data_IF_124205499040
#
_entry.id   IF_124205499040
#
_cell.length_a   1.000
_cell.length_b   1.000
_cell.length_c   1.000
_cell.angle_alpha   90.00
_cell.angle_beta   90.00
_cell.angle_gamma   90.00
#
_symmetry.space_group_name_H-M   'P 1'
#
loop_
_entity.id
_entity.type
_entity.pdbx_description
1 polymer ?
#
# COMPACT_ATOMS: atom_id res chain seq x y z
N UNK A 1 16.74 13.16 8.81
CA UNK A 1 16.55 13.53 6.75
C UNK A 1 17.00 12.45 5.89
N UNK A 2 18.19 12.02 6.19
CA UNK A 2 18.92 10.67 5.08
C UNK A 2 18.68 9.52 5.19
N UNK A 3 16.85 9.01 5.55
CA UNK A 3 16.60 7.70 5.78
C UNK A 3 16.57 7.32 4.32
N UNK A 4 17.13 5.76 4.20
CA UNK A 4 17.00 5.36 2.87
C UNK A 4 15.89 4.13 2.96
N UNK A 5 15.28 3.86 2.22
CA UNK A 5 14.45 1.93 2.24
C UNK A 5 14.43 1.55 0.44
N UNK A 6 15.17 0.50 0.67
CA UNK A 6 15.54 -0.55 -0.74
C UNK A 6 16.58 0.80 -1.51
N UNK A 7 17.65 1.67 -0.86
CA UNK A 7 18.53 2.06 -1.79
C UNK A 7 17.52 3.63 -2.03
N UNK A 8 16.46 4.23 -1.52
CA UNK A 8 15.58 5.53 -1.75
C UNK A 8 15.57 6.22 -1.10
N UNK A 9 15.95 7.50 -0.85
CA UNK A 9 15.75 8.69 -0.01
C UNK A 9 14.55 9.04 0.07
N UNK A 10 13.75 8.66 1.71
CA UNK A 10 12.11 8.87 2.00
C UNK A 10 12.10 10.45 2.33
N UNK A 11 13.54 11.36 2.25
CA UNK A 11 12.87 12.67 2.28
C UNK A 11 13.69 13.45 1.31
N UNK A 12 13.95 12.64 0.25
CA UNK A 12 14.63 13.41 -1.03
C UNK A 12 13.52 13.89 -2.05
N UNK A 13 12.07 13.96 -1.73
CA UNK A 13 11.02 14.49 -2.61
C UNK A 13 11.11 13.33 -4.00
N UNK A 14 11.24 13.94 -5.27
CA UNK A 14 11.24 13.25 -6.33
C UNK A 14 12.45 12.91 -6.44
N UNK A 15 14.13 13.18 -5.92
CA UNK A 15 15.38 12.84 -5.68
C UNK A 15 15.36 11.82 -5.09
N UNK A 16 14.89 10.60 -5.44
CA UNK A 16 14.78 9.42 -4.46
C UNK A 16 16.27 8.86 -4.08
N UNK A 17 16.85 9.03 -5.56
CA UNK A 17 18.54 8.36 -5.30
C UNK A 17 19.62 10.02 -4.98
N UNK A 18 19.27 11.00 -4.41
CA UNK A 18 19.66 12.01 -4.53
C UNK A 18 20.04 12.19 -2.95
N UNK A 19 21.16 11.93 -2.02
CA UNK A 19 21.04 12.22 -0.46
C UNK A 19 20.67 13.82 -0.33
N UNK A 20 19.63 13.77 0.51
CA UNK A 20 18.43 14.76 0.78
C UNK A 20 19.77 16.14 1.55
N UNK A 21 20.48 16.06 2.23
CA UNK A 21 21.25 16.85 3.23
C UNK A 21 23.00 15.97 3.02
N UNK A 22 23.59 16.44 2.76
CA UNK A 22 25.05 16.16 2.92
C UNK A 22 25.67 16.60 3.99
N UNK A 23 26.69 16.14 4.85
CA UNK A 23 26.96 15.93 6.09
C UNK A 23 28.81 16.47 5.88
N UNK A 24 29.16 17.68 5.82
CA UNK A 24 30.59 18.17 5.36
C UNK A 24 31.64 18.74 6.81
N UNK A 25 32.46 17.90 7.12
CA UNK A 25 33.37 17.95 7.94
C UNK A 25 33.84 19.42 8.10
N UNK A 26 33.88 20.49 9.30
CA UNK A 26 33.64 19.72 11.03
C UNK A 26 32.11 19.81 11.32
N UNK A 27 31.08 19.39 10.52
CA UNK A 27 29.80 18.70 11.05
C UNK A 27 28.93 20.44 10.29
N UNK A 28 29.04 20.64 9.32
CA UNK A 28 28.47 21.62 9.04
C UNK A 28 27.17 21.02 8.09
N UNK A 29 26.09 20.83 7.81
CA UNK A 29 24.64 20.42 7.61
C UNK A 29 24.78 21.57 5.61
N UNK A 30 24.98 20.87 4.78
CA UNK A 30 24.48 21.46 3.56
C UNK A 30 23.25 22.35 3.33
N UNK A 31 23.35 22.92 2.87
CA UNK A 31 21.69 22.80 2.29
C UNK A 31 20.56 21.99 1.63
N UNK A 32 19.36 21.81 1.67
CA UNK A 32 19.05 20.43 0.86
C UNK A 32 18.65 20.37 -0.63
N UNK A 33 18.90 19.20 -1.07
CA UNK A 33 19.24 19.12 -2.63
C UNK A 33 18.45 18.14 -2.78
N UNK A 34 17.28 17.96 -2.52
CA UNK A 34 16.20 17.16 -2.58
C UNK A 34 15.11 18.25 -3.76
N UNK A 35 14.52 17.01 -3.66
CA UNK A 35 13.08 17.70 -5.06
C UNK A 35 11.60 18.02 -3.88
N UNK A 36 11.47 19.77 -4.40
CA UNK A 36 10.02 19.90 -3.66
C UNK A 36 9.02 19.11 -3.66
N UNK A 37 9.01 18.18 -5.18
CA UNK A 37 8.16 17.08 -5.59
C UNK A 37 7.73 15.81 -4.56
N UNK A 38 7.05 15.66 -3.97
CA UNK A 38 6.30 14.53 -3.31
C UNK A 38 6.37 12.88 -3.58
N UNK A 39 6.52 12.13 -4.30
CA UNK A 39 6.06 10.89 -4.65
C UNK A 39 5.45 10.50 -4.19
N UNK A 40 4.01 10.30 -5.00
CA UNK A 40 2.94 9.51 -4.29
C UNK A 40 2.53 7.95 -4.95
N UNK A 41 1.67 7.33 -4.40
CA UNK A 41 1.59 5.73 -5.11
C UNK A 41 -0.24 5.94 -4.43
N UNK A 42 -0.53 5.42 -5.83
CA UNK A 42 -2.08 4.50 -5.55
C UNK A 42 -2.26 3.54 -4.83
N UNK A 43 -3.36 3.62 -4.04
CA UNK A 43 -3.19 2.21 -3.57
C UNK A 43 -5.11 1.66 -3.85
N UNK A 44 -5.69 2.99 -4.28
CA UNK A 44 -7.10 2.16 -4.88
C UNK A 44 -7.18 3.51 -5.48
N UNK A 45 -8.35 2.71 -6.66
CA UNK A 45 -8.50 3.70 -7.59
C UNK A 45 -9.22 5.23 -7.36
N UNK A 46 -9.80 5.67 -6.42
CA UNK A 46 -9.85 7.31 -6.11
C UNK A 46 -8.33 7.46 -4.49
N UNK A 47 -7.46 6.34 -4.06
CA UNK A 47 -6.66 6.90 -3.27
C UNK A 47 -5.21 6.80 -2.90
N UNK A 48 -4.32 7.95 -2.94
CA UNK A 48 -2.96 7.51 -2.90
C UNK A 48 -2.27 8.04 -1.52
N UNK A 49 -1.11 7.80 -1.41
CA UNK A 49 -0.59 8.05 -0.15
C UNK A 49 1.19 8.15 -0.99
N UNK A 50 1.42 9.27 0.25
CA UNK A 50 2.75 9.55 -0.37
C UNK A 50 4.75 8.70 -0.07
N UNK A 51 4.72 8.40 -0.43
CA UNK A 51 5.95 7.43 -0.29
C UNK A 51 7.63 7.64 -0.30
N UNK A 52 7.36 9.15 -0.66
CA UNK A 52 8.55 10.05 -0.17
C UNK A 52 8.21 11.31 -0.24
N UNK A 53 8.98 12.18 0.87
CA UNK A 53 8.05 13.49 1.26
C UNK A 53 9.10 14.59 1.17
N UNK A 54 8.66 15.43 0.99
CA UNK A 54 9.48 17.21 0.57
C UNK A 54 10.16 17.16 2.33
N UNK A 55 11.69 17.28 2.14
CA UNK A 55 12.49 17.24 3.31
C UNK A 55 12.38 18.87 3.55
N UNK A 56 12.78 19.53 2.91
CA UNK A 56 12.60 20.79 2.57
C UNK A 56 11.73 21.30 3.24
N UNK A 57 10.21 21.22 3.30
CA UNK A 57 8.61 21.52 3.93
C UNK A 57 8.54 21.11 4.97
N UNK A 58 9.52 20.32 5.37
CA UNK A 58 9.66 19.75 7.00
C UNK A 58 10.52 20.37 7.51
N UNK A 59 11.71 20.48 7.23
CA UNK A 59 13.11 21.55 7.96
C UNK A 59 12.75 23.15 7.82
N UNK A 60 12.25 23.56 6.66
CA UNK A 60 12.66 24.82 6.27
C UNK A 60 10.91 25.65 6.22
N UNK A 61 9.79 25.07 5.78
CA UNK A 61 8.95 25.57 5.16
C UNK A 61 8.83 26.64 4.69
N UNK A 62 8.08 27.73 5.07
CA UNK A 62 8.16 29.10 4.43
C UNK A 62 9.00 29.55 5.86
N UNK A 63 10.56 29.57 6.62
CA UNK A 63 10.97 30.13 7.18
C UNK A 63 12.21 30.62 6.58
N UNK A 64 12.92 31.71 6.82
CA UNK A 64 14.01 32.17 5.81
C UNK A 64 15.57 31.15 5.76
N UNK A 65 15.72 30.21 6.92
CA UNK A 65 16.59 29.57 7.07
C UNK A 65 15.74 27.97 7.83
N UNK A 66 16.73 26.92 6.85
CA UNK A 66 16.04 25.57 7.36
C UNK A 66 16.46 25.39 8.98
N UNK A 67 16.07 24.56 9.59
CA UNK A 67 16.06 23.68 10.69
C UNK A 67 17.42 23.56 11.65
N UNK A 68 18.48 23.30 10.65
CA UNK A 68 19.96 23.06 10.58
C UNK A 68 20.64 24.26 10.62
N UNK A 69 20.36 25.37 9.72
CA UNK A 69 20.70 26.65 9.99
C UNK A 69 20.82 27.84 11.11
N UNK A 70 19.24 27.38 11.26
CA UNK A 70 18.73 27.74 12.70
C UNK A 70 19.26 27.52 13.83
N UNK A 71 19.83 25.98 13.61
CA UNK A 71 20.45 25.53 15.32
C UNK A 71 22.17 26.05 15.62
N UNK A 72 22.77 26.55 14.30
CA UNK A 72 24.21 26.93 13.88
C UNK A 72 24.02 28.56 14.23
N UNK A 73 23.05 29.39 13.66
CA UNK A 73 22.66 30.49 14.12
C UNK A 73 22.73 30.82 15.48
N UNK A 74 21.85 29.80 16.22
CA UNK A 74 21.58 29.88 17.58
C UNK A 74 22.58 29.65 19.03
N UNK A 75 23.48 28.80 18.27
CA UNK A 75 24.88 28.08 18.71
C UNK A 75 25.59 29.91 19.13
N UNK A 76 25.80 30.54 17.70
CA UNK A 76 26.68 31.77 17.50
C UNK A 76 25.89 32.86 18.59
N UNK A 77 24.53 33.04 18.00
CA UNK A 77 24.27 33.87 19.04
C UNK A 77 23.53 33.62 20.72
N UNK A 78 24.36 32.38 21.03
CA UNK A 78 24.13 32.38 22.72
C UNK A 78 25.37 32.25 22.86
N UNK A 79 26.60 31.71 22.08
CA UNK A 79 28.07 32.47 22.96
C UNK A 79 28.05 34.08 22.62
N UNK A 80 27.37 34.72 21.68
CA UNK A 80 27.55 35.96 21.69
C UNK A 80 26.91 37.03 22.68
N UNK A 81 25.70 35.98 23.44
CA UNK A 81 25.09 36.55 24.68
C UNK A 81 24.04 37.79 23.81
N UNK A 82 23.48 37.26 23.03
CA UNK A 82 22.48 38.37 22.23
C UNK A 82 20.96 37.73 22.42
N UNK A 83 20.54 38.20 23.52
CA UNK A 83 19.65 37.45 24.34
C UNK A 83 17.99 37.88 22.80
N UNK A 84 18.00 38.98 21.91
CA UNK A 84 16.60 39.12 21.25
C UNK A 84 16.54 38.23 19.67
N UNK A 85 18.06 37.56 19.72
CA UNK A 85 18.55 37.29 18.15
C UNK A 85 18.19 35.39 18.97
N UNK A 86 18.31 35.31 20.03
CA UNK A 86 18.28 33.76 20.71
C UNK A 86 16.75 33.47 20.94
N UNK A 87 16.19 34.50 21.16
CA UNK A 87 14.48 34.89 21.07
C UNK A 87 13.87 34.26 20.08
N UNK A 88 14.39 34.92 18.71
CA UNK A 88 13.90 34.42 17.60
C UNK A 88 14.29 33.33 17.23
N UNK A 89 15.15 32.56 17.11
CA UNK A 89 15.87 31.91 16.68
C UNK A 89 15.11 30.13 17.55
N UNK A 90 14.84 30.37 19.09
CA UNK A 90 13.85 29.62 19.73
C UNK A 90 12.40 29.80 18.77
N UNK A 91 12.40 30.88 18.58
CA UNK A 91 10.70 30.62 18.04
C UNK A 91 10.53 29.86 16.60
N UNK A 92 11.80 30.58 15.74
CA UNK A 92 11.88 28.98 14.59
C UNK A 92 11.76 27.63 14.85
N UNK A 93 12.85 27.85 15.63
CA UNK A 93 12.69 26.41 16.44
C UNK A 93 11.54 25.59 16.83
N UNK A 94 10.19 26.56 17.35
CA UNK A 94 9.19 25.76 17.74
C UNK A 94 8.42 25.43 16.69
N UNK A 95 8.32 26.43 15.38
CA UNK A 95 7.92 26.28 14.45
C UNK A 95 8.65 25.18 13.48
N UNK A 96 9.88 24.79 13.57
CA UNK A 96 10.53 23.89 12.52
C UNK A 96 9.78 22.31 13.58
N UNK A 97 9.47 22.36 14.79
CA UNK A 97 8.95 21.37 15.74
C UNK A 97 7.77 21.13 15.62
N UNK A 98 6.80 22.18 15.12
CA UNK A 98 4.93 21.91 15.19
C UNK A 98 5.42 21.29 13.64
N UNK A 99 5.98 22.03 12.66
CA UNK A 99 6.24 20.86 10.93
C UNK A 99 6.92 19.26 11.37
N UNK A 100 7.61 19.51 11.65
CA UNK A 100 7.84 17.91 12.15
C UNK A 100 6.73 17.12 12.86
N UNK A 101 6.04 17.22 14.16
CA UNK A 101 5.00 16.77 14.36
C UNK A 101 3.67 16.64 13.05
N UNK A 102 3.44 17.80 12.77
CA UNK A 102 2.00 17.86 11.47
C UNK A 102 2.72 16.77 11.01
N UNK A 103 4.06 16.49 10.20
CA UNK A 103 4.27 15.62 9.37
C UNK A 103 4.46 13.92 9.97
N UNK A 104 4.57 13.65 11.11
CA UNK A 104 4.38 12.54 11.80
C UNK A 104 3.13 12.46 11.76
N UNK A 105 2.40 13.33 11.89
CA UNK A 105 0.79 12.66 12.49
C UNK A 105 0.03 12.64 10.67
N UNK A 106 0.94 12.89 9.63
CA UNK A 106 0.19 13.31 8.13
C UNK A 106 0.82 11.34 7.98
N UNK A 107 2.19 11.07 8.54
CA UNK A 107 2.44 9.59 8.35
C UNK A 107 1.60 8.68 8.67
N UNK A 108 1.54 8.90 10.18
CA UNK A 108 0.70 8.00 11.06
C UNK A 108 -1.22 7.79 10.32
N UNK A 109 -1.64 9.13 9.75
CA UNK A 109 -2.80 8.69 9.10
C UNK A 109 -2.60 7.85 7.69
N UNK A 110 -1.73 8.19 6.99
CA UNK A 110 -1.06 7.18 5.86
C UNK A 110 -1.50 6.22 6.02
N UNK A 111 -0.78 5.46 7.24
CA UNK A 111 -0.17 4.32 7.56
C UNK A 111 -1.75 3.27 8.05
N UNK A 112 -2.47 4.28 8.79
CA UNK A 112 -4.01 3.81 9.39
C UNK A 112 -4.57 3.84 7.62
N UNK A 113 -4.49 4.56 6.72
CA UNK A 113 -5.63 4.45 5.71
C UNK A 113 -4.86 3.52 4.59
N UNK A 114 -3.52 2.72 4.86
CA UNK A 114 -2.85 1.67 4.32
C UNK A 114 -3.60 0.38 4.80
N UNK A 115 -3.66 0.38 6.27
CA UNK A 115 -3.92 -0.64 7.23
C UNK A 115 -5.78 -0.49 6.96
N UNK A 116 -6.36 0.21 6.65
CA UNK A 116 -7.69 0.01 6.08
C UNK A 116 -8.31 -0.25 4.73
N UNK A 117 -6.91 -0.19 4.38
CA UNK A 117 -7.25 -0.54 2.41
C UNK A 117 -7.07 -1.96 2.35
N UNK A 118 -5.81 -2.68 3.19
CA UNK A 118 -5.43 -4.28 3.30
C UNK A 118 -6.53 -4.79 4.08
N UNK A 119 -7.12 -4.43 5.14
CA UNK A 119 -8.31 -4.73 6.17
C UNK A 119 -9.54 -5.21 4.77
N UNK A 120 -9.80 -4.17 3.92
CA UNK A 120 -10.84 -4.59 3.05
C UNK A 120 -10.52 -4.94 1.98
N UNK A 121 -9.35 -5.18 1.70
CA UNK A 121 -9.02 -6.54 0.44
C UNK A 121 -8.51 -7.30 1.01
N UNK A 122 -8.54 -7.68 2.10
CA UNK A 122 -8.75 -8.98 3.08
C UNK A 122 -10.02 -9.85 3.01
N UNK A 123 -11.03 -9.01 3.00
CA UNK A 123 -12.88 -9.36 3.10
C UNK A 123 -13.03 -9.26 1.66
N UNK A 124 -12.56 -8.49 0.81
CA UNK A 124 -12.86 -8.78 -1.18
C UNK A 124 -12.68 -9.96 -1.02
N UNK A 125 -11.28 -10.58 -0.69
CA UNK A 125 -10.26 -11.84 -1.08
C UNK A 125 -11.44 -12.65 -0.12
N UNK A 126 -11.93 -12.95 0.70
CA UNK A 126 -12.81 -13.85 1.53
C UNK A 126 -14.23 -14.01 0.91
N UNK A 127 -14.69 -12.92 0.27
CA UNK A 127 -15.71 -12.65 -0.38
C UNK A 127 -16.17 -13.50 -1.50
N UNK A 128 -14.86 -13.08 -2.86
CA UNK A 128 -14.91 -13.84 -3.33
C UNK A 128 -14.51 -14.94 -3.54
N UNK A 129 -13.88 -15.57 -2.59
CA UNK A 129 -13.34 -16.85 -2.07
C UNK A 129 -14.73 -17.78 -1.91
N UNK A 130 -15.28 -17.56 -0.88
CA UNK A 130 -16.65 -17.93 -0.75
C UNK A 130 -17.89 -17.95 -2.03
N UNK A 131 -17.93 -16.82 -3.23
CA UNK A 131 -18.18 -17.18 -4.26
C UNK A 131 -18.54 -17.87 -4.81
N UNK A 132 -16.66 -18.65 -5.01
CA UNK A 132 -16.18 -19.56 -5.89
C UNK A 132 -16.95 -20.49 -5.65
N UNK A 133 -16.49 -20.94 -4.35
CA UNK A 133 -16.45 -21.74 -3.80
C UNK A 133 -17.81 -22.13 -3.90
N UNK A 134 -19.34 -21.77 -3.81
CA UNK A 134 -20.57 -21.47 -4.30
C UNK A 134 -20.86 -21.66 -5.68
N UNK A 135 -19.90 -21.61 -6.72
CA UNK A 135 -20.31 -21.90 -7.80
C UNK A 135 -19.95 -22.86 -8.41
N UNK A 136 -18.78 -23.46 -7.66
CA UNK A 136 -18.03 -25.06 -7.75
C UNK A 136 -18.78 -25.81 -7.41
N UNK A 137 -19.54 -25.83 -6.01
CA UNK A 137 -20.98 -26.88 -5.67
C UNK A 137 -21.87 -26.76 -6.36
N UNK A 138 -22.29 -25.51 -6.71
CA UNK A 138 -23.51 -26.04 -7.67
C UNK A 138 -23.05 -26.72 -9.03
N UNK A 139 -21.95 -26.63 -9.88
CA UNK A 139 -21.97 -27.00 -11.26
C UNK A 139 -21.48 -28.44 -10.59
N UNK A 140 -21.02 -28.67 -9.77
CA UNK A 140 -20.41 -30.73 -9.26
C UNK A 140 -21.81 -31.10 -8.90
N UNK A 141 -22.36 -30.64 -7.96
CA UNK A 141 -23.97 -31.27 -7.69
C UNK A 141 -24.96 -31.45 -9.31
N UNK A 142 -24.98 -30.59 -10.06
CA UNK A 142 -25.30 -30.24 -11.40
C UNK A 142 -24.82 -31.56 -12.24
N UNK A 143 -23.28 -31.37 -12.31
CA UNK A 143 -22.39 -32.64 -12.76
C UNK A 143 -22.74 -34.13 -12.53
N UNK A 144 -22.71 -34.26 -11.10
CA UNK A 144 -23.86 -35.43 -10.45
C UNK A 144 -24.67 -35.71 -10.92
N UNK A 145 -25.75 -34.62 -10.82
CA UNK A 145 -27.39 -35.19 -11.40
C UNK A 145 -27.47 -35.84 -12.76
N UNK A 146 -26.62 -34.78 -13.71
CA UNK A 146 -26.48 -35.53 -15.28
C UNK A 146 -25.86 -36.74 -15.62
N UNK A 147 -24.79 -37.44 -14.60
CA UNK A 147 -24.46 -38.49 -14.61
C UNK A 147 -25.04 -39.40 -14.25
N UNK A 148 -26.22 -39.33 -12.95
CA UNK A 148 -26.87 -40.58 -12.75
C UNK A 148 -27.93 -40.56 -13.53
N UNK A 149 -28.45 -39.11 -14.42
CA UNK A 149 -29.05 -39.40 -15.49
C UNK A 149 -28.94 -40.63 -16.47
N UNK A 150 -27.79 -40.35 -17.23
CA UNK A 150 -27.17 -40.59 -18.11
C UNK A 150 -26.87 -42.05 -17.96
N UNK A 151 -26.43 -42.84 -16.41
CA UNK A 151 -25.76 -43.86 -15.90
C UNK A 151 -27.56 -44.66 -16.33
N UNK A 152 -28.44 -43.90 -15.30
CA UNK A 152 -30.19 -44.39 -15.85
C UNK A 152 -30.33 -44.96 -16.94
N UNK A 153 -30.35 -43.62 -17.94
CA UNK A 153 -30.95 -43.90 -19.36
C UNK A 153 -30.15 -45.27 -19.92
N UNK A 154 -28.82 -45.29 -19.86
CA UNK A 154 -27.74 -46.35 -20.23
C UNK A 154 -28.53 -47.86 -19.66
N UNK A 155 -28.87 -47.89 -18.24
CA UNK A 155 -28.99 -49.22 -17.66
C UNK A 155 -30.63 -49.47 -18.39
N UNK A 156 -31.37 -48.44 -18.76
CA UNK A 156 -33.05 -48.62 -19.41
C UNK A 156 -32.66 -49.07 -20.68
N UNK A 157 -31.99 -48.63 -21.72
CA UNK A 157 -31.34 -49.12 -22.58
C UNK A 157 -30.98 -49.97 -23.10
N UNK A 158 -29.87 -50.91 -22.16
CA UNK A 158 -29.54 -52.03 -22.18
C UNK A 158 -30.50 -53.09 -21.97
N UNK A 159 -31.59 -52.89 -21.00
CA UNK A 159 -33.16 -53.53 -20.27
C UNK A 159 -33.63 -53.67 -21.53
N UNK A 160 -34.05 -52.45 -22.19
CA UNK A 160 -35.21 -52.36 -23.45
C UNK A 160 -34.54 -53.51 -24.49
N UNK A 161 -33.03 -53.31 -24.75
CA UNK A 161 -32.24 -54.22 -25.93
C UNK A 161 -32.48 -55.68 -25.59
N UNK A 162 -32.17 -55.99 -24.08
CA UNK A 162 -32.53 -57.16 -23.57
C UNK A 162 -33.82 -58.38 -23.53
N UNK A 163 -34.49 -57.04 -23.19
CA UNK A 163 -36.74 -57.44 -23.78
C UNK A 163 -36.46 -58.02 -25.16
N UNK A 164 -36.40 -56.97 -26.19
CA UNK A 164 -36.66 -56.89 -27.78
C UNK A 164 -35.43 -58.00 -27.89
N UNK A 165 -34.69 -58.34 -28.04
CA UNK A 165 -33.60 -59.68 -28.24
C UNK A 165 -34.58 -60.82 -27.76
N UNK A 166 -35.03 -61.39 -26.45
CA UNK A 166 -35.55 -61.89 -26.37
C UNK A 166 -37.36 -62.43 -26.82
N UNK A 167 -37.67 -61.41 -26.95
CA UNK A 167 -39.06 -61.61 -27.41
C UNK A 167 -38.73 -61.74 -29.15
N UNK A 168 -37.77 -61.30 -29.88
CA UNK A 168 -37.59 -61.67 -31.26
C UNK A 168 -37.01 -63.45 -31.16
N UNK A 169 -36.41 -63.22 -30.66
CA UNK A 169 -35.89 -64.85 -30.71
C UNK A 169 -37.04 -66.15 -30.22
N UNK A 170 -37.93 -66.03 -29.47
CA UNK A 170 -39.12 -66.54 -29.06
C UNK A 170 -39.97 -66.36 -30.34
N UNK A 171 -39.96 -65.79 -31.01
CA UNK A 171 -41.32 -65.73 -32.40
C UNK A 171 -40.70 -66.39 -33.54
N UNK A 172 -39.02 -66.53 -33.03
CA UNK A 172 -38.41 -67.03 -34.64
C UNK A 172 -38.73 -68.63 -34.41
N UNK A 173 -38.71 -69.16 -33.11
CA UNK A 173 -38.69 -70.70 -32.82
C UNK A 173 -40.08 -71.11 -32.89
N UNK A 174 -41.26 -70.52 -33.10
CA UNK A 174 -42.12 -71.38 -33.63
C UNK A 174 -43.10 -71.48 -34.77
#
# INVERSE_FOLDING_TARGET
MNSTLHGRYLFGGAAVTTKPYAITPPATIAAYVGSNNEVRTDISGDRSVTVAFDGEAITRGSDAQDLFATLDQLITDVAAGNSDDIGTGLAALQRAFDRATAAQTRVGNQVAMIDAQKLRLQQMKLSGSERLSALEQVDMARAITEMQHADAAYQASLGAIGTTSRTSLMDYLK
#
